data_IF_638760625080
#
_entry.id   IF_638760625080
#
_cell.length_a   1.000
_cell.length_b   1.000
_cell.length_c   1.000
_cell.angle_alpha   90.00
_cell.angle_beta   90.00
_cell.angle_gamma   90.00
#
_symmetry.space_group_name_H-M   'P 1'
#
loop_
_entity.id
_entity.type
_entity.pdbx_description
1 polymer ?
#
# COMPACT_ATOMS: atom_id res chain seq x y z
N UNK A 1 -20.38 -21.21 6.08
CA UNK A 1 -19.42 -20.81 6.45
C UNK A 1 -18.87 -19.75 5.54
N UNK A 2 -18.87 -18.41 5.37
CA UNK A 2 -18.52 -17.80 4.31
C UNK A 2 -17.18 -17.37 4.74
N UNK A 3 -16.19 -17.81 4.21
CA UNK A 3 -14.69 -17.35 4.45
C UNK A 3 -14.41 -15.58 4.33
N UNK A 4 -14.49 -15.11 5.11
CA UNK A 4 -13.87 -13.18 5.02
C UNK A 4 -12.57 -13.31 4.67
N UNK A 5 -12.92 -13.82 2.80
CA UNK A 5 -11.70 -13.18 1.91
C UNK A 5 -12.20 -12.24 1.52
N UNK A 6 -10.68 -11.39 1.71
CA UNK A 6 -10.89 -10.16 1.08
C UNK A 6 -11.82 -9.94 0.05
N UNK A 7 -12.51 -8.87 -0.59
CA UNK A 7 -13.48 -8.91 -1.43
C UNK A 7 -12.05 -8.57 -2.80
N UNK A 8 -12.36 -9.78 -3.85
CA UNK A 8 -11.47 -9.66 -5.18
C UNK A 8 -11.04 -8.42 -5.64
N UNK A 9 -12.44 -7.98 -5.94
CA UNK A 9 -12.45 -6.70 -6.93
C UNK A 9 -11.79 -5.69 -5.97
N UNK A 10 -11.88 -5.63 -4.57
CA UNK A 10 -11.20 -4.20 -3.76
C UNK A 10 -9.92 -4.29 -3.72
N UNK A 11 -9.18 -5.58 -3.92
CA UNK A 11 -7.88 -6.23 -4.12
C UNK A 11 -7.27 -5.84 -5.42
N UNK A 12 -8.27 -5.94 -6.54
CA UNK A 12 -7.98 -5.36 -7.67
C UNK A 12 -7.85 -3.81 -8.11
N UNK A 13 -8.57 -3.63 -7.50
CA UNK A 13 -8.95 -2.12 -6.72
C UNK A 13 -7.44 -1.34 -6.30
N UNK A 14 -7.39 -2.12 -5.79
CA UNK A 14 -6.09 -1.56 -4.30
C UNK A 14 -4.22 -1.56 -5.35
N UNK A 15 -4.14 -2.40 -5.78
CA UNK A 15 -3.78 -3.15 -6.72
C UNK A 15 -3.26 -2.05 -7.87
N UNK A 16 -4.12 -2.00 -8.39
CA UNK A 16 -4.44 -0.23 -9.67
C UNK A 16 -4.24 0.39 -9.07
N UNK A 17 -4.39 1.08 -7.63
CA UNK A 17 -4.34 2.38 -7.09
C UNK A 17 -2.86 2.29 -6.59
N UNK A 18 -2.37 1.08 -6.79
CA UNK A 18 -0.85 1.11 -6.17
C UNK A 18 -0.11 1.26 -7.27
N UNK A 19 0.00 0.92 -8.39
CA UNK A 19 0.67 0.95 -9.63
C UNK A 19 0.39 2.49 -10.19
N UNK A 20 -0.63 3.09 -10.22
CA UNK A 20 -0.83 4.60 -10.39
C UNK A 20 0.12 4.86 -9.44
N UNK A 21 0.36 5.19 -8.08
CA UNK A 21 0.49 5.76 -6.89
C UNK A 21 2.47 5.35 -7.84
N UNK A 22 2.84 4.00 -7.79
CA UNK A 22 3.89 4.30 -8.21
C UNK A 22 4.47 4.91 -9.22
N UNK A 23 4.05 4.87 -10.15
CA UNK A 23 4.32 5.64 -11.42
C UNK A 23 4.49 7.34 -11.27
N UNK A 24 3.56 8.15 -9.97
CA UNK A 24 3.95 9.11 -9.78
C UNK A 24 5.10 9.68 -8.81
N UNK A 25 5.85 8.43 -8.13
CA UNK A 25 7.40 8.39 -7.37
C UNK A 25 8.71 8.34 -8.35
N UNK A 26 9.34 9.22 -7.76
CA UNK A 26 10.67 8.75 -8.27
C UNK A 26 10.98 7.38 -7.62
N UNK A 27 12.13 6.93 -8.12
CA UNK A 27 12.94 5.69 -7.34
C UNK A 27 13.33 6.09 -6.09
N UNK A 28 13.72 7.28 -6.09
CA UNK A 28 14.49 7.38 -4.88
C UNK A 28 13.23 8.08 -3.92
N UNK A 29 12.14 8.44 -4.43
CA UNK A 29 10.66 8.42 -3.39
C UNK A 29 10.53 6.83 -3.07
N UNK A 30 10.23 5.78 -4.14
CA UNK A 30 9.78 4.98 -3.62
C UNK A 30 10.57 4.09 -2.18
N UNK A 31 12.29 4.44 -3.09
CA UNK A 31 12.99 3.46 -2.11
C UNK A 31 12.93 3.99 -0.66
N UNK A 32 12.57 5.14 -0.63
CA UNK A 32 12.20 6.19 0.71
C UNK A 32 10.89 6.02 1.87
N UNK A 33 10.05 5.61 0.58
CA UNK A 33 8.52 4.69 1.20
C UNK A 33 8.79 3.32 1.28
N UNK A 34 9.85 2.16 1.15
CA UNK A 34 9.78 1.39 1.29
C UNK A 34 10.73 1.62 2.96
N UNK A 35 11.52 1.90 2.84
CA UNK A 35 12.25 1.80 3.96
C UNK A 35 11.41 2.60 5.38
N UNK A 36 10.48 3.24 5.09
CA UNK A 36 9.90 4.38 6.08
C UNK A 36 8.28 2.81 6.06
N UNK A 37 7.73 2.52 5.02
CA UNK A 37 6.97 1.16 5.12
C UNK A 37 7.33 -0.03 6.73
N UNK A 38 9.08 -0.37 6.39
CA UNK A 38 9.55 -0.93 7.34
C UNK A 38 9.27 -0.63 8.64
N UNK A 39 9.51 0.35 8.98
CA UNK A 39 9.38 1.21 10.40
C UNK A 39 7.60 1.24 10.97
N UNK A 40 6.80 2.09 10.06
CA UNK A 40 5.46 2.51 10.20
C UNK A 40 4.79 2.36 8.67
N UNK A 41 4.40 1.31 8.81
CA UNK A 41 3.01 0.57 8.17
C UNK A 41 1.69 1.16 8.04
N UNK A 42 1.45 2.01 8.93
CA UNK A 42 -0.24 2.67 9.17
C UNK A 42 0.15 4.46 9.77
N UNK A 43 1.18 4.76 8.54
CA UNK A 43 1.36 6.49 8.78
C UNK A 43 -0.37 7.22 8.64
N UNK A 44 -0.41 7.78 9.71
CA UNK A 44 -1.83 9.15 10.16
C UNK A 44 -1.08 9.81 9.34
N UNK A 45 -2.39 11.42 9.00
CA UNK A 45 -2.76 11.81 8.29
C UNK A 45 -1.04 13.25 8.43
N UNK A 46 -0.55 13.13 9.45
CA UNK A 46 0.40 14.06 10.00
C UNK A 46 1.81 13.77 8.83
N UNK A 47 1.36 12.61 9.25
CA UNK A 47 2.91 11.74 8.92
C UNK A 47 3.41 11.71 7.30
N UNK A 48 2.14 11.41 6.17
CA UNK A 48 2.22 11.69 5.05
C UNK A 48 2.50 13.44 5.04
N UNK A 49 1.89 14.02 5.56
CA UNK A 49 1.94 15.97 5.37
C UNK A 49 3.81 15.85 5.57
N UNK A 50 4.41 15.30 6.04
CA UNK A 50 5.24 15.86 6.45
C UNK A 50 6.35 15.10 5.48
N UNK A 51 6.04 13.85 5.01
CA UNK A 51 6.76 13.26 3.44
C UNK A 51 6.36 14.16 2.58
N UNK A 52 5.48 14.64 2.48
CA UNK A 52 4.89 16.03 1.51
C UNK A 52 5.63 16.92 1.20
N UNK A 53 5.89 17.90 2.64
CA UNK A 53 7.05 18.92 2.67
C UNK A 53 7.99 18.39 2.20
N UNK A 54 8.73 17.34 3.24
CA UNK A 54 9.93 16.98 2.87
C UNK A 54 10.21 16.96 1.48
N UNK A 55 9.42 16.63 0.16
CA UNK A 55 9.62 16.94 -1.17
C UNK A 55 9.04 18.04 -1.52
N UNK A 56 8.82 18.90 -1.08
CA UNK A 56 8.28 20.38 -1.17
C UNK A 56 7.12 19.93 -2.36
N UNK A 57 6.23 19.40 -1.87
CA UNK A 57 4.76 19.34 -2.60
C UNK A 57 3.95 19.64 -2.00
N UNK A 58 3.12 20.54 -2.40
CA UNK A 58 1.89 20.71 -1.20
C UNK A 58 0.78 20.32 -2.12
N UNK A 59 0.97 19.29 -3.38
CA UNK A 59 0.09 18.83 -4.15
C UNK A 59 -1.15 17.52 -3.57
N UNK A 60 -2.88 17.82 -3.45
CA UNK A 60 -3.04 17.22 -3.09
C UNK A 60 -3.20 15.97 -3.56
N UNK A 61 -3.16 16.07 -5.08
CA UNK A 61 -3.72 14.51 -5.79
C UNK A 61 -1.99 13.21 -5.41
N UNK A 62 -1.06 14.39 -4.93
CA UNK A 62 0.44 13.62 -4.29
C UNK A 62 0.20 12.99 -3.03
N UNK A 63 -0.60 13.55 -2.28
CA UNK A 63 -0.87 13.23 -0.87
C UNK A 63 -2.19 12.03 -0.81
N UNK A 64 -2.96 12.21 -1.88
CA UNK A 64 -3.69 10.78 -1.99
C UNK A 64 -3.02 9.59 -2.41
N UNK A 65 -1.62 10.08 -3.54
CA UNK A 65 -1.06 8.93 -4.11
C UNK A 65 -0.25 8.37 -2.87
N UNK A 66 0.37 9.01 -2.06
CA UNK A 66 0.86 8.71 -0.69
C UNK A 66 0.10 7.51 0.14
N UNK A 67 -1.33 8.04 0.42
CA UNK A 67 -1.88 7.08 0.99
C UNK A 67 -2.44 6.21 0.10
N UNK A 68 -2.56 6.44 -0.93
CA UNK A 68 -3.25 4.88 -1.87
C UNK A 68 -1.83 4.22 -2.03
N UNK A 69 -0.63 4.56 -1.95
CA UNK A 69 0.86 3.86 -1.86
C UNK A 69 0.58 2.83 -0.38
N UNK A 70 0.17 3.25 0.53
CA UNK A 70 0.31 2.78 1.59
C UNK A 70 -0.67 1.73 1.85
N UNK A 71 -2.03 2.00 1.68
CA UNK A 71 -2.94 0.81 1.65
C UNK A 71 -2.77 -0.21 0.58
N UNK A 72 -2.00 0.34 -0.56
CA UNK A 72 -1.94 -0.70 -1.76
C UNK A 72 -1.05 -1.85 -1.55
N UNK A 73 -0.07 -1.57 -0.54
CA UNK A 73 1.19 -2.38 0.05
C UNK A 73 0.83 -3.41 1.06
N UNK A 74 -0.33 -2.87 1.92
CA UNK A 74 -0.48 -3.86 3.10
C UNK A 74 -1.71 -4.17 2.38
N UNK A 75 -2.19 -4.37 1.29
CA UNK A 75 -3.88 -5.13 1.21
C UNK A 75 -2.85 -6.35 -0.12
N UNK A 76 -1.38 -5.73 -0.57
CA UNK A 76 -0.72 -6.98 -1.09
C UNK A 76 0.12 -7.87 -0.36
N UNK A 77 0.21 -7.44 0.66
CA UNK A 77 1.50 -8.22 1.69
C UNK A 77 0.02 -8.97 2.32
N UNK A 78 -1.24 -8.83 2.72
CA UNK A 78 -2.48 -9.58 2.82
C UNK A 78 -2.72 -10.75 1.99
N UNK A 79 -3.02 -10.25 1.26
CA UNK A 79 -2.70 -11.09 -0.20
C UNK A 79 -2.20 -12.58 -0.35
N UNK A 80 -0.33 -12.12 -0.25
CA UNK A 80 0.36 -12.88 0.20
C UNK A 80 0.39 -14.00 1.28
N UNK A 81 -0.32 -13.61 2.43
CA UNK A 81 -0.39 -13.96 3.75
C UNK A 81 -1.53 -15.09 3.37
N UNK A 82 -3.00 -14.58 2.98
CA UNK A 82 -4.15 -15.61 2.56
C UNK A 82 -3.86 -16.15 1.21
N UNK A 83 -3.06 -16.38 0.54
CA UNK A 83 -3.16 -17.11 -0.17
C UNK A 83 -2.01 -18.40 0.10
N UNK A 84 -0.86 -18.31 0.82
CA UNK A 84 -0.19 -18.96 1.45
C UNK A 84 -0.83 -20.06 2.60
N UNK A 85 -1.61 -19.32 3.42
CA UNK A 85 -2.41 -19.91 3.94
C UNK A 85 -3.29 -20.91 3.81
N UNK A 86 -4.11 -20.48 2.66
CA UNK A 86 -5.06 -21.59 1.58
C UNK A 86 -4.24 -22.50 1.50
N UNK A 87 -3.35 -21.79 0.53
CA UNK A 87 -2.17 -23.18 0.36
C UNK A 87 -1.77 -24.76 0.96
N UNK A 88 -1.60 -23.97 2.53
CA UNK A 88 -0.94 -25.03 3.51
C UNK A 88 -2.51 -25.73 4.09
N UNK A 89 -3.51 -25.26 3.67
CA UNK A 89 -5.01 -25.95 4.35
C UNK A 89 -5.62 -27.34 3.50
N UNK A 90 -4.89 -26.53 1.91
CA UNK A 90 -5.40 -27.47 1.34
C UNK A 90 -4.22 -28.34 1.08
N UNK A 91 -3.04 -28.43 1.89
CA UNK A 91 -1.97 -29.78 1.71
C UNK A 91 -2.12 -30.03 2.97
N UNK A 92 -3.02 -30.13 3.76
CA UNK A 92 -3.22 -30.82 5.26
C UNK A 92 -4.90 -31.37 4.96
#
# INVERSE_FOLDING_TARGET
MAFYGLNPDMLAQCATKLAQAEQRFTNAQLEYLRQYYTVNKYPLSHHLHTIAEQWNTEDFDFFISLADWFLGRRMAEREIVERRDQGRIAAA
#
